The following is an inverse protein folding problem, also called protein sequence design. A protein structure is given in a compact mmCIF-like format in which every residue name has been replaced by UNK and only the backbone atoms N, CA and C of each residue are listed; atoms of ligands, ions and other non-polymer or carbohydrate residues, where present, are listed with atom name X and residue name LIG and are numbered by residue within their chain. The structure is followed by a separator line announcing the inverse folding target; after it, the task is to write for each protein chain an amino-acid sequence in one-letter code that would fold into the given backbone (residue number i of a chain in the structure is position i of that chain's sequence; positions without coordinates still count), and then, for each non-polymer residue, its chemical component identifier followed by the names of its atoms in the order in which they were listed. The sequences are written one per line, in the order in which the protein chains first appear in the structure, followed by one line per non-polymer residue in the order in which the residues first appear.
data_IF_826202833273
#
_entry.id   IF_826202833273
#
_cell.length_a   1.000
_cell.length_b   1.000
_cell.length_c   1.000
_cell.angle_alpha   90.00
_cell.angle_beta   90.00
_cell.angle_gamma   90.00
#
_symmetry.space_group_name_H-M   'P 1'
#
loop_
_entity.id
_entity.type
_entity.pdbx_description
1 polymer ?
#
# COMPACT_ATOMS: atom_id res chain seq x y z
N UNK A 1 7.70 -5.50 -40.20
CA UNK A 1 7.31 -4.14 -39.17
C UNK A 1 6.72 -4.13 -38.20
N UNK A 2 5.25 -4.75 -38.55
CA UNK A 2 4.20 -5.14 -37.37
C UNK A 2 4.41 -6.06 -36.02
N UNK A 3 5.68 -7.05 -35.99
CA UNK A 3 5.99 -8.03 -34.99
C UNK A 3 6.63 -7.09 -33.92
N UNK A 4 7.21 -6.42 -34.76
CA UNK A 4 8.21 -5.07 -33.61
C UNK A 4 7.68 -4.55 -32.63
N UNK A 5 6.24 -3.55 -33.37
CA UNK A 5 5.32 -2.89 -32.81
C UNK A 5 4.54 -3.61 -31.45
N UNK A 6 3.98 -4.83 -32.07
CA UNK A 6 3.47 -5.83 -30.79
C UNK A 6 4.37 -6.50 -29.20
N UNK A 7 5.81 -6.42 -30.19
CA UNK A 7 6.61 -6.75 -28.72
C UNK A 7 6.69 -5.59 -27.97
N UNK A 8 6.84 -4.69 -28.20
CA UNK A 8 7.29 -3.04 -28.03
C UNK A 8 6.31 -3.15 -26.77
N UNK A 9 4.95 -2.91 -27.32
CA UNK A 9 3.91 -2.84 -26.75
C UNK A 9 3.96 -3.67 -25.51
N UNK A 10 4.05 -5.10 -25.31
CA UNK A 10 4.35 -5.82 -24.58
C UNK A 10 5.24 -5.90 -23.57
N UNK A 11 6.20 -5.41 -24.08
CA UNK A 11 7.43 -5.16 -23.24
C UNK A 11 7.09 -3.88 -21.99
N UNK A 12 6.74 -2.51 -23.09
CA UNK A 12 6.19 -1.14 -21.99
C UNK A 12 4.69 -1.82 -20.68
N UNK A 13 3.84 -2.76 -21.33
CA UNK A 13 2.75 -3.56 -20.85
C UNK A 13 3.85 -4.06 -19.67
N UNK A 14 4.69 -4.44 -19.51
CA UNK A 14 5.62 -5.46 -18.26
C UNK A 14 6.92 -4.50 -17.63
N UNK A 15 6.53 -2.88 -17.97
CA UNK A 15 7.70 -2.15 -17.75
C UNK A 15 7.36 -1.80 -16.16
N UNK A 16 8.63 -1.84 -15.33
CA UNK A 16 8.77 -2.08 -13.79
C UNK A 16 8.20 -0.62 -13.75
N UNK A 17 8.16 0.27 -14.32
CA UNK A 17 7.91 1.46 -13.46
C UNK A 17 6.54 2.03 -12.78
N UNK A 18 5.45 0.54 -12.96
CA UNK A 18 4.66 0.46 -11.86
C UNK A 18 5.04 -0.78 -11.26
N UNK A 19 5.95 -0.87 -10.60
CA UNK A 19 6.52 -1.83 -9.60
C UNK A 19 7.31 -0.87 -8.62
N UNK A 20 7.64 0.05 -8.93
CA UNK A 20 7.99 1.37 -7.91
C UNK A 20 7.08 2.61 -7.61
N UNK A 21 5.73 2.60 -8.66
CA UNK A 21 5.30 3.72 -8.23
C UNK A 21 4.11 3.28 -7.81
N UNK A 22 3.60 2.05 -7.28
CA UNK A 22 2.44 1.71 -6.37
C UNK A 22 2.01 2.72 -5.25
N UNK A 23 1.25 3.30 -5.20
CA UNK A 23 1.06 4.82 -4.56
C UNK A 23 0.62 4.15 -2.94
N UNK A 24 0.17 2.54 -3.36
CA UNK A 24 -0.74 1.81 -2.14
C UNK A 24 0.76 1.58 -1.71
N UNK A 25 1.68 0.59 -2.05
CA UNK A 25 2.90 0.52 -1.42
C UNK A 25 3.57 0.87 -0.99
N UNK A 26 3.66 3.08 -0.92
CA UNK A 26 3.75 3.71 -0.16
C UNK A 26 3.55 4.25 0.97
N UNK A 27 1.94 3.98 0.95
CA UNK A 27 1.31 4.49 1.75
C UNK A 27 0.86 3.11 2.85
N UNK A 28 1.17 1.62 2.36
CA UNK A 28 1.50 0.87 3.43
C UNK A 28 2.48 1.02 4.19
N UNK A 29 2.90 0.73 5.49
CA UNK A 29 3.56 1.16 6.45
C UNK A 29 3.49 2.57 6.67
N UNK A 30 3.15 3.70 6.29
CA UNK A 30 2.93 4.98 6.38
C UNK A 30 2.62 5.39 8.33
N UNK A 31 3.65 6.05 8.63
CA UNK A 31 2.70 6.70 10.01
C UNK A 31 1.66 7.29 10.02
N UNK A 32 0.91 7.08 10.72
CA UNK A 32 -0.55 8.05 10.81
C UNK A 32 -0.94 8.04 11.93
N UNK A 33 -2.03 8.97 12.35
CA UNK A 33 -2.24 10.05 13.98
C UNK A 33 -1.85 9.43 14.67
N UNK A 34 -0.79 9.60 15.79
CA UNK A 34 -0.15 9.86 16.82
C UNK A 34 1.03 8.41 15.97
N UNK A 35 1.14 7.56 16.92
CA UNK A 35 2.13 6.68 16.82
C UNK A 35 1.32 5.42 15.69
N UNK A 36 -0.01 5.48 15.27
CA UNK A 36 -0.59 5.17 14.31
C UNK A 36 0.62 4.20 13.02
N UNK A 37 0.33 3.17 12.24
CA UNK A 37 0.88 2.65 10.97
C UNK A 37 -0.14 2.19 10.32
N UNK A 38 -0.48 2.79 8.77
CA UNK A 38 -1.00 2.38 7.74
C UNK A 38 -1.46 1.06 7.42
N UNK A 39 -1.76 -0.02 7.43
CA UNK A 39 -2.10 -1.40 7.18
C UNK A 39 -3.60 -1.64 6.51
N UNK A 40 -3.62 -2.51 5.19
CA UNK A 40 -4.75 -3.08 4.53
C UNK A 40 -5.49 -3.78 5.53
N UNK A 41 -5.34 -4.04 6.91
CA UNK A 41 -6.02 -4.42 7.98
C UNK A 41 -5.46 -4.29 9.34
N UNK A 42 -6.18 -4.15 10.15
CA UNK A 42 -5.58 -3.45 11.86
C UNK A 42 -5.20 -5.79 12.46
N UNK A 43 -4.08 -5.73 12.71
CA UNK A 43 -4.33 -6.88 13.97
C UNK A 43 -5.02 -6.96 15.12
N UNK A 44 -5.45 -8.18 15.24
CA UNK A 44 -6.44 -8.64 16.38
C UNK A 44 -5.69 -7.47 17.61
N UNK A 45 -4.57 -7.74 18.03
CA UNK A 45 -3.40 -6.81 19.08
C UNK A 45 -3.46 -4.86 18.46
N UNK A 46 -3.79 -4.82 17.57
CA UNK A 46 -4.22 -2.95 17.10
C UNK A 46 -5.53 -2.59 17.51
N UNK A 47 -5.64 -1.28 17.18
CA UNK A 47 -6.74 -1.07 17.46
C UNK A 47 -7.11 -0.16 16.14
N UNK A 48 -8.08 0.33 15.48
CA UNK A 48 -8.29 1.39 14.36
C UNK A 48 -8.91 2.31 14.87
N UNK A 49 -8.10 3.79 14.64
CA UNK A 49 -8.36 5.04 14.85
C UNK A 49 -8.93 5.72 13.98
N UNK A 50 -8.48 5.77 12.53
CA UNK A 50 -8.72 6.26 11.39
C UNK A 50 -8.15 6.13 10.07
N UNK A 51 -8.48 6.41 8.86
CA UNK A 51 -7.80 5.48 7.39
C UNK A 51 -6.82 6.53 6.67
N UNK A 52 -6.19 5.73 6.40
CA UNK A 52 -4.74 6.46 5.85
C UNK A 52 -5.24 6.41 4.12
N UNK A 53 -4.99 7.14 3.43
CA UNK A 53 -4.97 6.98 1.44
C UNK A 53 -5.59 5.86 1.19
N UNK A 54 -6.00 5.18 0.00
CA UNK A 54 -6.10 4.15 -0.56
C UNK A 54 -7.27 3.12 0.16
N UNK A 55 -7.96 4.04 1.20
CA UNK A 55 -9.38 3.32 2.30
C UNK A 55 -7.95 2.01 3.12
N UNK A 56 -6.98 2.09 3.30
CA UNK A 56 -5.99 1.64 4.60
C UNK A 56 -6.59 1.91 5.88
N UNK A 57 -5.71 1.00 6.82
CA UNK A 57 -6.79 1.46 8.40
C UNK A 57 -5.74 1.89 9.21
N UNK A 58 -5.57 3.04 9.67
CA UNK A 58 -4.66 3.89 10.79
C UNK A 58 -4.49 2.84 11.74
N UNK A 59 -3.57 2.19 12.35
CA UNK A 59 -3.89 1.15 13.33
C UNK A 59 -2.91 1.19 14.17
N UNK A 60 -3.13 1.75 15.30
CA UNK A 60 -2.01 2.08 16.27
C UNK A 60 -2.51 0.24 17.63
N UNK A 61 -0.96 0.35 17.88
CA UNK A 61 -0.92 -1.16 19.36
C UNK A 61 -2.27 -0.80 20.10
N UNK A 62 -2.92 -1.53 20.14
CA UNK A 62 -3.85 -1.72 21.61
C UNK A 62 -2.91 -2.16 22.84
N UNK A 63 -3.52 -1.37 23.50
CA UNK A 63 -2.77 -1.52 25.23
C UNK A 63 -3.31 -3.08 25.73
N UNK A 64 -2.75 -3.97 25.67
CA UNK A 64 -3.55 -5.37 25.83
C UNK A 64 -3.76 -4.38 27.60
N UNK A 65 -4.90 -4.42 27.73
CA UNK A 65 -5.36 -3.58 29.43
C UNK A 65 -5.71 -4.59 30.09
N UNK A 66 -5.09 -4.66 31.39
CA UNK A 66 -4.85 -6.02 31.94
C UNK A 66 -6.07 -6.79 32.45
#
# INVERSE_FOLDING_TARGET
MKPLLVVLILLFFWDPVLAGLNPLSSEIHRKCYGNGICRLECFTSEMLVDYCLFQLECCIKGNPEP
#
